data_IF_028813930204
#
_entry.id   IF_028813930204
#
_cell.length_a   1.000
_cell.length_b   1.000
_cell.length_c   1.000
_cell.angle_alpha   90.00
_cell.angle_beta   90.00
_cell.angle_gamma   90.00
#
_symmetry.space_group_name_H-M   'P 1'
#
loop_
_entity.id
_entity.type
_entity.pdbx_description
1 polymer ?
#
# COMPACT_ATOMS: atom_id res chain seq x y z
N UNK A 1 -41.50 2.31 5.01
CA UNK A 1 -40.83 1.90 6.38
C UNK A 1 -39.26 1.65 5.75
N UNK A 2 -38.45 2.36 6.51
CA UNK A 2 -36.65 1.40 6.57
C UNK A 2 -36.60 0.69 7.53
N UNK A 3 -36.10 -0.69 7.43
CA UNK A 3 -35.97 -1.22 8.63
C UNK A 3 -35.07 -0.12 9.56
N UNK A 4 -34.89 -0.84 10.93
CA UNK A 4 -34.32 0.09 12.18
C UNK A 4 -32.92 -0.19 11.94
N UNK A 5 -32.03 0.73 12.12
CA UNK A 5 -30.42 0.51 12.27
C UNK A 5 -29.45 -0.31 13.35
N UNK A 6 -30.59 -1.03 13.99
CA UNK A 6 -30.21 -2.07 15.13
C UNK A 6 -29.38 -3.41 14.28
N UNK A 7 -30.00 -3.59 13.27
CA UNK A 7 -29.66 -5.38 12.71
C UNK A 7 -28.61 -4.94 11.95
N UNK A 8 -28.30 -4.04 11.27
CA UNK A 8 -26.85 -4.03 10.61
C UNK A 8 -25.43 -3.52 11.89
N UNK A 9 -25.90 -3.71 12.77
CA UNK A 9 -24.75 -3.17 13.80
C UNK A 9 -24.44 -4.87 14.68
N UNK A 10 -25.50 -6.04 14.55
CA UNK A 10 -25.19 -7.38 15.00
C UNK A 10 -25.14 -8.01 14.48
N UNK A 11 -25.28 -7.67 12.83
CA UNK A 11 -24.58 -8.42 11.50
C UNK A 11 -23.02 -8.13 11.18
N UNK A 12 -22.75 -6.76 11.72
CA UNK A 12 -21.38 -6.37 11.48
C UNK A 12 -20.64 -6.83 13.12
N UNK A 13 -21.29 -7.48 13.82
CA UNK A 13 -20.43 -8.21 14.77
C UNK A 13 -19.99 -9.38 14.94
N UNK A 14 -20.77 -9.98 14.26
CA UNK A 14 -20.82 -11.68 13.24
C UNK A 14 -19.91 -11.98 12.56
N UNK A 15 -19.02 -10.91 11.94
CA UNK A 15 -18.68 -11.06 10.86
C UNK A 15 -16.93 -10.87 11.11
N UNK A 16 -16.36 -10.99 12.39
CA UNK A 16 -14.83 -11.46 12.78
C UNK A 16 -14.22 -12.63 11.76
N UNK A 17 -13.38 -12.62 10.86
CA UNK A 17 -13.09 -13.09 9.91
C UNK A 17 -12.11 -14.04 10.95
N UNK A 18 -12.78 -15.21 10.58
CA UNK A 18 -11.99 -16.67 11.69
C UNK A 18 -11.00 -17.17 10.28
N UNK A 19 -10.15 -17.88 10.95
CA UNK A 19 -9.24 -18.79 9.40
C UNK A 19 -9.60 -20.32 9.69
N UNK A 20 -9.02 -21.00 8.96
CA UNK A 20 -9.59 -22.35 8.75
C UNK A 20 -9.45 -23.25 10.67
N UNK A 21 -8.33 -22.57 11.42
CA UNK A 21 -8.43 -22.75 12.69
C UNK A 21 -9.00 -22.28 14.00
N UNK A 22 -9.99 -21.36 13.55
CA UNK A 22 -10.67 -20.71 13.98
C UNK A 22 -10.20 -19.17 14.64
N UNK A 23 -9.15 -19.05 14.40
CA UNK A 23 -8.76 -17.34 14.39
C UNK A 23 -9.03 -16.65 13.63
N UNK A 24 -9.49 -15.44 13.93
CA UNK A 24 -9.55 -14.41 12.79
C UNK A 24 -8.79 -14.04 11.87
N UNK A 25 -8.80 -14.08 11.10
CA UNK A 25 -6.92 -13.68 9.78
C UNK A 25 -7.16 -12.15 10.06
N UNK A 26 -6.28 -11.70 9.94
CA UNK A 26 -5.36 -10.26 10.12
C UNK A 26 -5.55 -9.38 8.96
N UNK A 27 -6.68 -8.56 8.76
CA UNK A 27 -6.62 -7.74 7.61
C UNK A 27 -5.40 -6.66 7.18
N UNK A 28 -4.59 -6.82 6.17
CA UNK A 28 -3.64 -5.97 6.09
C UNK A 28 -4.14 -4.91 5.00
N UNK A 29 -3.69 -3.44 5.20
CA UNK A 29 -3.68 -2.65 4.33
C UNK A 29 -1.99 -2.52 3.82
N UNK A 30 -2.01 -2.90 2.65
CA UNK A 30 -0.60 -2.87 1.61
C UNK A 30 0.01 -1.19 1.65
N UNK A 31 -1.35 -0.18 2.05
CA UNK A 31 -0.45 1.60 1.79
C UNK A 31 -2.14 2.27 2.59
N UNK A 32 -1.61 2.88 4.10
CA UNK A 32 -2.54 3.71 3.86
C UNK A 32 -1.37 4.57 4.47
N UNK A 33 -1.65 6.52 4.44
CA UNK A 33 -0.19 7.16 5.00
C UNK A 33 -1.47 8.25 4.90
N UNK A 34 -2.55 8.47 5.99
CA UNK A 34 -2.72 9.35 7.06
C UNK A 34 -1.79 10.28 7.57
N UNK A 35 -2.52 11.80 8.16
CA UNK A 35 -1.67 12.49 9.18
C UNK A 35 -1.55 11.56 10.60
N UNK A 36 -0.13 11.83 11.19
CA UNK A 36 -0.48 10.83 12.16
C UNK A 36 -1.38 11.28 13.44
N UNK A 37 -2.46 11.39 13.58
CA UNK A 37 -3.88 11.38 14.31
C UNK A 37 -4.36 10.84 14.74
N UNK A 38 -4.74 10.39 16.34
CA UNK A 38 -5.11 9.72 16.91
C UNK A 38 -7.13 9.10 16.41
N UNK A 39 -7.14 10.23 15.53
CA UNK A 39 -8.83 9.95 14.96
C UNK A 39 -8.68 8.56 13.35
N UNK A 40 -7.68 8.80 13.18
CA UNK A 40 -7.10 7.97 12.34
C UNK A 40 -6.91 6.04 11.97
N UNK A 41 -6.17 6.74 13.64
CA UNK A 41 -6.08 5.34 14.12
C UNK A 41 -7.21 4.35 14.47
N UNK A 42 -8.47 5.36 15.15
CA UNK A 42 -9.41 5.35 15.80
C UNK A 42 -10.32 4.24 14.83
N UNK A 43 -10.31 4.73 13.05
CA UNK A 43 -10.95 4.85 12.22
C UNK A 43 -9.86 3.05 11.67
N UNK A 44 -8.85 2.70 11.25
CA UNK A 44 -8.50 1.79 11.29
C UNK A 44 -8.70 0.45 12.41
N UNK A 45 -8.90 0.56 13.70
CA UNK A 45 -9.43 -0.36 14.34
C UNK A 45 -11.07 -0.62 13.92
N UNK A 46 -11.99 0.46 13.64
CA UNK A 46 -13.43 0.59 13.74
C UNK A 46 -13.23 -0.43 12.40
N UNK A 47 -12.92 -0.43 11.81
CA UNK A 47 -12.72 -0.88 9.86
C UNK A 47 -12.32 -2.47 10.40
N UNK A 48 -11.50 -2.74 11.60
CA UNK A 48 -10.83 -4.15 11.77
C UNK A 48 -9.48 -4.28 11.25
N UNK A 49 -8.71 -3.03 10.79
CA UNK A 49 -7.86 -3.36 10.21
C UNK A 49 -6.58 -3.66 11.24
N UNK A 50 -6.01 -4.55 11.20
CA UNK A 50 -5.11 -5.62 12.07
C UNK A 50 -3.74 -5.19 12.23
N UNK A 51 -3.01 -4.84 10.36
CA UNK A 51 -1.93 -3.99 10.34
C UNK A 51 -1.94 -2.69 9.15
N UNK A 52 -1.01 -2.37 9.22
CA UNK A 52 -0.78 -1.26 8.21
C UNK A 52 0.18 -0.97 7.13
N UNK A 53 0.33 -1.04 6.42
CA UNK A 53 1.82 -0.10 5.76
C UNK A 53 1.83 1.58 5.27
N UNK A 54 2.33 1.90 6.65
CA UNK A 54 2.23 3.58 6.48
C UNK A 54 3.55 4.41 5.97
N UNK A 55 3.21 5.23 5.31
CA UNK A 55 4.27 6.09 4.60
C UNK A 55 5.07 7.01 5.05
N UNK A 56 6.52 6.83 6.12
CA UNK A 56 6.87 7.54 6.23
C UNK A 56 7.78 9.06 5.90
N UNK A 57 7.97 8.59 4.37
CA UNK A 57 8.90 9.49 3.78
C UNK A 57 8.63 9.36 2.25
N UNK A 58 8.70 10.43 1.40
CA UNK A 58 8.79 10.30 0.17
C UNK A 58 9.52 10.89 -0.61
N UNK A 59 10.15 12.09 -0.56
CA UNK A 59 11.42 13.33 -0.85
C UNK A 59 12.00 13.74 0.09
N UNK A 60 12.09 13.18 1.31
CA UNK A 60 12.70 13.59 2.63
C UNK A 60 14.16 12.96 2.08
N UNK A 61 14.96 13.67 2.58
CA UNK A 61 16.54 13.64 2.75
C UNK A 61 16.76 13.01 3.99
N UNK A 62 18.09 11.94 4.76
CA UNK A 62 18.16 11.16 5.59
C UNK A 62 17.57 12.13 6.58
N UNK A 63 18.08 12.95 7.01
CA UNK A 63 18.21 13.96 8.42
C UNK A 63 16.63 14.68 8.78
N UNK A 64 15.91 14.85 7.67
CA UNK A 64 14.32 15.17 7.31
C UNK A 64 13.71 13.44 7.74
N UNK A 65 14.26 12.80 7.54
CA UNK A 65 13.32 11.83 7.72
C UNK A 65 13.31 10.50 9.15
N UNK A 66 14.69 11.08 9.67
CA UNK A 66 14.80 10.97 11.22
C UNK A 66 13.91 11.49 11.65
N UNK A 67 13.65 12.99 11.83
CA UNK A 67 12.81 13.88 12.31
C UNK A 67 11.09 13.45 12.21
N UNK A 68 10.69 12.99 10.74
CA UNK A 68 9.87 12.30 10.77
C UNK A 68 9.56 10.80 11.64
N UNK A 69 10.13 9.74 11.34
CA UNK A 69 10.55 8.13 12.37
C UNK A 69 10.21 9.14 13.56
N UNK A 70 11.10 9.96 14.46
CA UNK A 70 10.85 10.53 15.85
C UNK A 70 9.41 10.91 15.78
N UNK A 71 8.98 11.76 15.06
CA UNK A 71 7.62 12.32 15.39
C UNK A 71 6.44 11.37 15.31
N UNK A 72 6.72 10.04 14.22
CA UNK A 72 5.96 8.84 14.42
C UNK A 72 5.99 8.23 15.75
N UNK A 73 7.17 7.81 16.13
CA UNK A 73 7.31 7.35 17.11
C UNK A 73 6.61 7.64 18.34
N UNK A 74 6.76 8.80 18.95
CA UNK A 74 6.07 9.73 19.69
C UNK A 74 4.68 9.91 20.18
N UNK A 75 3.88 9.81 18.64
CA UNK A 75 2.36 9.70 18.19
C UNK A 75 1.95 8.29 18.35
N UNK A 76 2.57 6.85 17.90
CA UNK A 76 2.22 5.57 18.65
C UNK A 76 2.87 5.52 19.88
N UNK A 77 3.48 6.16 20.80
CA UNK A 77 3.40 6.17 22.20
C UNK A 77 2.41 6.92 22.78
N UNK A 78 2.03 7.69 22.30
CA UNK A 78 0.54 8.46 22.97
C UNK A 78 -0.58 7.88 22.61
N UNK A 79 -0.06 6.86 21.65
CA UNK A 79 -1.67 6.15 21.50
C UNK A 79 -1.65 4.94 21.29
N UNK A 80 -0.78 4.18 22.43
CA UNK A 80 -0.41 2.81 22.55
C UNK A 80 -1.55 2.09 23.10
N UNK A 81 -2.63 2.59 23.04
CA UNK A 81 -3.95 1.69 23.70
C UNK A 81 -4.61 1.18 22.32
N UNK A 82 -4.24 1.78 21.01
CA UNK A 82 -4.95 1.41 20.01
C UNK A 82 -4.08 1.04 18.51
N UNK A 83 -2.68 1.66 18.91
CA UNK A 83 -1.91 1.28 17.78
C UNK A 83 -0.74 0.73 18.71
N UNK A 84 0.85 -0.01 17.34
CA UNK A 84 1.50 -0.25 17.86
C UNK A 84 2.80 -0.55 16.89
N UNK A 85 3.74 -0.17 16.66
CA UNK A 85 4.70 -0.16 15.85
C UNK A 85 5.17 -1.90 15.69
N UNK A 86 5.45 -1.78 14.43
CA UNK A 86 5.66 -3.69 14.05
C UNK A 86 6.55 -3.84 12.88
N UNK A 87 7.94 -3.99 12.83
CA UNK A 87 8.49 -4.52 11.86
C UNK A 87 9.63 -5.85 11.86
N UNK A 88 7.97 -6.62 12.21
CA UNK A 88 8.32 -8.15 12.23
C UNK A 88 7.35 -8.78 12.02
N UNK A 89 7.07 -10.08 11.63
CA UNK A 89 5.59 -10.70 11.20
C UNK A 89 5.24 -11.16 12.74
N UNK A 90 5.87 -11.32 13.87
CA UNK A 90 5.54 -11.55 14.79
C UNK A 90 4.97 -10.47 15.90
N UNK A 91 5.71 -9.45 15.37
CA UNK A 91 5.56 -8.41 16.18
C UNK A 91 3.71 -7.99 16.01
N UNK A 92 3.67 -8.15 14.36
CA UNK A 92 2.65 -7.67 13.99
C UNK A 92 1.21 -8.84 14.15
N UNK A 93 1.72 -9.86 14.63
CA UNK A 93 0.55 -10.63 14.90
C UNK A 93 0.57 -10.64 16.46
N UNK A 94 1.07 -10.39 17.47
CA UNK A 94 1.31 -10.39 18.58
C UNK A 94 0.29 -8.37 18.95
N UNK A 95 0.86 -7.79 18.10
CA UNK A 95 -0.17 -6.23 17.97
C UNK A 95 -1.85 -6.89 17.64
N UNK A 96 -1.82 -7.22 16.68
CA UNK A 96 -3.48 -7.23 16.10
C UNK A 96 -3.90 -8.31 17.00
N UNK A 97 -3.34 -9.83 17.61
CA UNK A 97 -3.89 -10.36 18.78
C UNK A 97 -3.82 -9.66 20.05
N UNK A 98 -3.66 -8.33 20.12
CA UNK A 98 -3.65 -7.58 21.42
C UNK A 98 -4.99 -6.77 21.20
N UNK A 99 -5.42 -6.86 19.94
CA UNK A 99 -6.85 -5.68 19.43
C UNK A 99 -6.55 -4.03 18.90
N UNK A 100 -5.08 -4.61 18.94
CA UNK A 100 -4.71 -3.04 18.31
C UNK A 100 -4.63 -3.57 16.97
N UNK A 101 -4.24 -2.32 16.45
CA UNK A 101 -3.62 -2.04 14.73
C UNK A 101 -2.20 -2.22 15.03
N UNK A 102 -1.13 -2.56 14.44
CA UNK A 102 0.26 -2.71 13.92
C UNK A 102 0.19 -1.62 12.86
N UNK A 103 1.52 -1.30 13.27
CA UNK A 103 1.71 0.24 12.29
C UNK A 103 3.25 -0.31 11.63
N UNK A 104 3.40 -0.46 10.65
CA UNK A 104 4.86 -0.99 9.59
C UNK A 104 4.52 0.68 9.01
N UNK A 105 6.37 0.97 9.49
CA UNK A 105 6.81 2.05 8.46
C UNK A 105 7.71 1.53 7.59
N UNK A 106 7.36 1.93 6.37
CA UNK A 106 7.43 2.31 4.63
C UNK A 106 7.70 3.23 4.50
N UNK A 107 8.38 3.70 3.45
CA UNK A 107 9.25 4.82 2.36
C UNK A 107 8.33 4.51 0.83
N UNK A 108 7.98 5.27 0.37
CA UNK A 108 7.56 5.43 -0.84
C UNK A 108 8.03 6.37 -2.05
N UNK A 109 9.66 6.05 -1.44
CA UNK A 109 10.51 6.46 -2.07
C UNK A 109 11.99 6.08 -1.53
N UNK A 110 13.34 5.54 -2.00
CA UNK A 110 14.72 5.51 -1.87
C UNK A 110 15.00 6.65 -1.83
N UNK A 111 14.29 7.98 -1.45
CA UNK A 111 15.54 9.33 -1.53
C UNK A 111 15.41 9.67 0.04
N UNK A 112 15.64 8.95 1.18
CA UNK A 112 15.90 9.27 2.24
C UNK A 112 17.23 8.20 2.29
N UNK A 113 17.80 7.35 1.50
CA UNK A 113 18.75 6.69 1.10
C UNK A 113 19.71 7.34 0.52
N UNK A 114 19.56 8.19 -0.29
CA UNK A 114 20.41 9.24 -0.80
C UNK A 114 21.54 8.27 -1.65
N UNK A 115 22.34 8.01 -2.14
CA UNK A 115 23.39 6.73 -2.61
C UNK A 115 24.35 6.22 -1.76
N UNK A 116 24.01 6.11 -0.38
CA UNK A 116 24.84 5.07 0.42
C UNK A 116 24.02 4.16 1.28
N UNK A 117 24.22 3.10 0.63
CA UNK A 117 24.10 2.08 0.85
C UNK A 117 23.92 1.79 2.85
N UNK A 118 24.98 2.20 3.21
CA UNK A 118 24.57 2.01 4.50
C UNK A 118 23.81 2.26 5.17
N UNK A 119 22.69 3.29 5.25
CA UNK A 119 21.28 4.17 4.76
C UNK A 119 20.41 3.11 5.13
N UNK A 120 20.24 2.28 4.88
CA UNK A 120 19.14 0.61 4.13
C UNK A 120 19.07 0.22 5.87
N UNK A 121 20.39 -0.28 6.23
CA UNK A 121 20.76 -0.56 7.61
C UNK A 121 20.23 -0.05 8.86
N UNK A 122 20.81 1.37 8.61
CA UNK A 122 20.37 2.04 9.51
C UNK A 122 18.68 2.37 9.88
N UNK A 123 18.47 2.81 8.36
CA UNK A 123 16.81 2.78 8.35
C UNK A 123 15.63 1.43 9.32
N UNK A 124 16.00 0.36 8.58
CA UNK A 124 15.99 -0.81 8.91
C UNK A 124 16.16 -1.57 10.41
N UNK A 125 16.92 -0.59 11.01
CA UNK A 125 16.91 -0.67 12.45
C UNK A 125 16.33 0.64 13.24
N UNK A 126 16.05 1.46 12.83
CA UNK A 126 14.38 2.27 13.26
C UNK A 126 12.89 1.68 13.09
N UNK A 127 13.24 0.36 12.47
CA UNK A 127 11.65 -0.09 11.66
C UNK A 127 10.96 0.25 10.74
N UNK A 128 11.85 0.65 9.88
CA UNK A 128 11.42 0.22 8.32
C UNK A 128 11.60 -0.67 7.62
N UNK A 129 10.78 -1.27 7.62
CA UNK A 129 10.55 -2.79 6.89
C UNK A 129 9.96 -2.40 5.24
N UNK A 130 9.71 -1.70 4.21
CA UNK A 130 8.68 -1.24 3.37
C UNK A 130 9.57 -0.19 2.34
N UNK A 131 10.16 -0.25 1.82
CA UNK A 131 10.63 0.94 0.36
C UNK A 131 10.45 0.23 -0.89
N UNK A 132 9.84 1.34 -1.27
CA UNK A 132 9.10 1.86 -2.70
C UNK A 132 10.67 2.54 -3.32
N UNK A 133 11.15 2.06 -4.59
CA UNK A 133 12.38 1.92 -5.02
C UNK A 133 12.46 3.77 -5.49
N UNK A 134 11.44 3.72 -6.04
CA UNK A 134 11.27 5.61 -7.00
C UNK A 134 9.78 6.05 -6.15
N UNK A 135 9.77 7.38 -6.58
CA UNK A 135 8.58 7.69 -6.47
C UNK A 135 8.24 8.98 -7.71
N UNK A 136 7.33 8.48 -8.67
CA UNK A 136 6.94 9.15 -9.64
C UNK A 136 8.12 9.65 -10.41
N UNK A 137 9.28 10.07 -10.23
CA UNK A 137 10.34 10.73 -11.09
C UNK A 137 11.59 9.74 -10.80
N UNK A 138 12.57 9.84 -11.71
CA UNK A 138 14.12 8.97 -11.12
C UNK A 138 14.90 9.65 -10.42
N UNK A 139 15.19 8.10 -9.71
CA UNK A 139 16.51 8.61 -8.83
C UNK A 139 17.43 7.68 -9.05
N UNK A 140 18.09 7.64 -8.53
CA UNK A 140 19.68 6.55 -8.34
C UNK A 140 19.46 5.24 -8.32
N UNK A 141 18.18 4.54 -8.00
CA UNK A 141 18.39 3.27 -8.36
C UNK A 141 17.18 3.06 -9.71
N UNK A 142 16.26 3.87 -9.90
CA UNK A 142 15.52 3.52 -11.07
C UNK A 142 14.49 4.38 -11.49
N UNK A 143 13.79 4.16 -12.48
CA UNK A 143 12.91 5.42 -13.14
C UNK A 143 11.73 5.25 -12.85
N UNK A 144 10.67 6.64 -12.18
CA UNK A 144 9.34 6.32 -11.74
C UNK A 144 8.61 6.48 -13.00
N UNK A 145 7.49 6.32 -12.39
CA UNK A 145 6.38 6.25 -13.97
C UNK A 145 6.48 7.11 -14.96
N UNK A 146 6.13 8.85 -14.50
CA UNK A 146 6.80 9.78 -15.33
C UNK A 146 7.48 10.26 -16.22
N UNK A 147 8.32 9.26 -16.11
CA UNK A 147 9.82 9.36 -16.89
C UNK A 147 9.32 8.98 -18.45
N UNK A 148 9.61 9.85 -19.17
CA UNK A 148 9.60 9.81 -20.61
C UNK A 148 10.10 9.04 -21.26
N UNK A 149 11.00 7.86 -20.54
CA UNK A 149 11.89 7.13 -21.29
C UNK A 149 12.74 6.26 -19.74
N UNK A 150 11.97 5.49 -19.47
CA UNK A 150 12.59 4.10 -18.60
C UNK A 150 13.49 3.44 -19.22
N UNK A 151 14.85 3.66 -18.22
CA UNK A 151 15.81 3.17 -18.40
C UNK A 151 15.84 2.01 -17.42
N UNK A 152 15.19 1.28 -16.68
CA UNK A 152 15.25 0.12 -15.73
C UNK A 152 16.13 0.58 -14.45
N UNK A 153 16.65 -0.61 -14.04
CA UNK A 153 17.55 -0.67 -12.76
C UNK A 153 19.18 -0.91 -13.79
N UNK A 154 19.25 0.04 -13.90
CA UNK A 154 20.66 0.48 -14.80
C UNK A 154 21.89 0.26 -14.27
N UNK A 155 21.53 1.14 -13.41
CA UNK A 155 22.76 2.08 -12.30
C UNK A 155 23.28 0.66 -11.43
N UNK A 156 25.00 0.67 -11.48
CA UNK A 156 25.28 0.26 -10.22
C UNK A 156 24.98 -0.04 -9.05
N UNK A 157 24.62 1.77 -8.50
CA UNK A 157 24.00 1.33 -7.24
C UNK A 157 22.63 0.90 -7.23
N UNK A 158 21.97 1.11 -8.27
CA UNK A 158 20.06 0.32 -8.18
C UNK A 158 19.96 -1.13 -7.55
N UNK A 159 21.24 -1.84 -8.48
CA UNK A 159 21.67 -3.50 -8.53
C UNK A 159 22.13 -3.69 -6.57
N UNK A 160 22.92 -2.98 -6.36
CA UNK A 160 23.50 -3.07 -4.89
C UNK A 160 22.38 -2.82 -4.12
N UNK A 161 21.53 -1.61 -4.37
CA UNK A 161 20.40 -1.40 -3.40
C UNK A 161 19.54 -2.61 -3.44
N UNK A 162 19.20 -3.11 -4.51
CA UNK A 162 18.02 -4.39 -4.56
C UNK A 162 18.80 -5.55 -3.56
N UNK A 163 20.39 -5.84 -3.55
CA UNK A 163 20.59 -6.76 -2.91
C UNK A 163 21.00 -6.15 -1.13
N UNK A 164 20.96 -4.96 -1.12
CA UNK A 164 21.08 -4.67 0.50
C UNK A 164 19.61 -4.88 0.95
N UNK A 165 18.91 -4.41 0.18
CA UNK A 165 17.09 -4.74 0.65
C UNK A 165 16.77 -6.06 0.78
N UNK A 166 17.16 -7.06 -0.04
CA UNK A 166 17.07 -8.49 0.04
C UNK A 166 17.57 -9.33 1.44
N UNK A 167 19.04 -8.50 2.21
CA UNK A 167 20.11 -8.80 2.59
C UNK A 167 19.03 -8.59 3.90
N UNK A 168 18.64 -7.03 4.28
CA UNK A 168 18.49 -6.77 5.85
C UNK A 168 17.18 -6.94 6.01
N UNK A 169 16.05 -7.26 4.86
CA UNK A 169 14.62 -7.80 4.89
C UNK A 169 14.06 -6.87 4.89
N UNK A 170 13.93 -6.21 4.00
CA UNK A 170 13.19 -5.04 3.28
C UNK A 170 12.76 -5.49 2.38
N UNK A 171 11.33 -4.74 2.19
CA UNK A 171 10.34 -5.74 1.28
C UNK A 171 10.23 -4.21 0.26
N UNK A 172 11.00 -4.94 -0.77
CA UNK A 172 10.80 -3.94 -1.96
C UNK A 172 9.71 -3.75 -2.69
N UNK A 173 9.19 -2.71 -2.85
CA UNK A 173 7.63 -2.23 -3.49
C UNK A 173 7.89 -1.01 -4.45
N UNK A 174 6.88 -1.71 -5.85
CA UNK A 174 7.29 -1.39 -7.31
C UNK A 174 5.99 -0.29 -7.63
N UNK A 175 5.11 0.19 -6.66
CA UNK A 175 3.90 1.03 -6.92
C UNK A 175 3.74 2.12 -7.98
N UNK A 176 4.98 2.92 -7.57
CA UNK A 176 5.22 4.12 -8.44
C UNK A 176 6.47 4.15 -9.56
N UNK A 177 6.75 2.83 -9.48
CA UNK A 177 8.44 2.44 -10.52
C UNK A 177 7.51 2.00 -12.10
N UNK A 178 8.38 2.89 -12.92
CA UNK A 178 7.69 2.59 -14.20
C UNK A 178 8.11 1.25 -14.74
N UNK A 179 7.45 0.77 -16.13
CA UNK A 179 7.29 -0.72 -16.69
C UNK A 179 8.78 -0.91 -16.64
N UNK A 180 9.65 -0.77 -17.45
CA UNK A 180 10.74 -1.66 -17.05
C UNK A 180 11.62 -1.54 -15.98
N UNK A 181 11.66 -0.19 -15.08
CA UNK A 181 12.07 -0.92 -13.88
C UNK A 181 11.60 -1.40 -12.82
N UNK A 182 10.24 -1.63 -13.03
CA UNK A 182 9.55 -2.96 -12.44
C UNK A 182 9.50 -4.17 -12.52
N UNK A 183 9.82 -4.25 -13.73
CA UNK A 183 10.00 -5.79 -14.83
C UNK A 183 11.43 -6.01 -14.18
N UNK A 184 12.27 -5.62 -14.53
CA UNK A 184 13.71 -5.33 -13.96
C UNK A 184 14.04 -5.40 -12.55
N UNK A 185 13.54 -5.07 -11.71
CA UNK A 185 12.85 -5.29 -10.14
C UNK A 185 12.89 -6.67 -9.89
N UNK A 186 11.51 -6.84 -10.17
CA UNK A 186 11.15 -8.15 -10.11
C UNK A 186 12.04 -9.46 -10.40
N UNK A 187 12.68 -9.51 -11.54
CA UNK A 187 13.47 -10.40 -12.28
C UNK A 187 15.01 -9.88 -11.32
N UNK A 188 15.63 -9.18 -10.99
CA UNK A 188 16.46 -9.07 -10.20
C UNK A 188 16.65 -9.40 -8.87
N UNK A 189 15.54 -9.31 -8.00
CA UNK A 189 15.23 -9.42 -6.49
C UNK A 189 15.24 -10.89 -6.45
N UNK A 190 16.72 -11.42 -5.48
CA UNK A 190 16.28 -12.82 -5.14
C UNK A 190 15.65 -13.06 -4.13
N UNK A 191 14.35 -11.98 -3.49
CA UNK A 191 13.47 -12.30 -2.61
C UNK A 191 11.85 -12.12 -3.42
N UNK A 192 10.76 -12.35 -2.75
CA UNK A 192 9.84 -11.66 -3.53
C UNK A 192 9.50 -10.08 -3.34
N UNK A 193 8.89 -9.58 -4.02
CA UNK A 193 8.39 -8.24 -4.26
C UNK A 193 7.47 -7.71 -3.85
N UNK A 194 7.05 -6.46 -3.88
CA UNK A 194 5.21 -6.24 -3.95
C UNK A 194 5.39 -4.72 -4.92
N UNK A 195 4.02 -5.00 -4.94
CA UNK A 195 3.13 -3.78 -5.77
C UNK A 195 2.02 -3.54 -4.82
N UNK A 196 2.36 -2.02 -3.46
CA UNK A 196 1.57 -1.90 -2.43
C UNK A 196 0.03 -1.65 -2.76
N UNK A 197 0.50 -0.55 -4.13
CA UNK A 197 -0.54 0.17 -4.46
C UNK A 197 -0.82 0.37 -5.55
N UNK A 198 -1.76 -0.57 -6.61
CA UNK A 198 -1.52 0.07 -7.69
C UNK A 198 -2.51 -0.62 -8.73
N UNK A 199 -3.12 -1.08 -9.78
CA UNK A 199 -4.03 -1.42 -10.69
C UNK A 199 -4.13 -2.51 -12.35
N UNK A 200 -4.37 -3.37 -12.69
CA UNK A 200 -4.27 -3.51 -13.82
C UNK A 200 -4.14 -2.73 -15.18
N UNK A 201 -3.34 -2.60 -15.95
CA UNK A 201 -3.47 -1.56 -17.01
C UNK A 201 -4.32 -2.47 -18.25
N UNK A 202 -4.50 -3.29 -18.07
CA UNK A 202 -5.55 -3.94 -19.78
C UNK A 202 -7.16 -3.78 -18.89
N UNK A 203 -7.47 -3.81 -17.44
CA UNK A 203 -8.42 -3.74 -16.70
C UNK A 203 -9.08 -2.36 -16.91
N UNK A 204 -8.29 -1.96 -16.31
CA UNK A 204 -8.70 0.03 -16.43
C UNK A 204 -8.68 0.50 -17.65
N UNK A 205 -7.60 0.22 -18.52
CA UNK A 205 -7.32 0.92 -19.77
C UNK A 205 -7.14 2.19 -19.30
N UNK A 206 -7.55 3.41 -20.05
CA UNK A 206 -6.99 4.76 -20.28
C UNK A 206 -7.70 5.44 -18.65
N UNK A 207 -7.26 5.71 -17.41
CA UNK A 207 -7.79 5.89 -16.78
C UNK A 207 -7.74 7.99 -16.72
N UNK A 208 -8.53 8.87 -15.71
CA UNK A 208 -8.87 10.37 -16.35
C UNK A 208 -7.17 10.52 -15.95
N UNK A 209 -6.47 9.77 -14.73
CA UNK A 209 -5.23 10.73 -14.72
C UNK A 209 -4.63 9.46 -14.22
N UNK A 210 -3.51 9.02 -14.00
CA UNK A 210 -2.48 8.36 -13.71
C UNK A 210 -2.25 6.93 -14.62
N UNK A 211 -2.29 7.28 -15.79
CA UNK A 211 -2.09 5.94 -16.61
C UNK A 211 -0.50 5.11 -16.60
N UNK A 212 0.52 5.62 -16.19
CA UNK A 212 1.41 5.34 -15.99
C UNK A 212 1.75 4.49 -14.55
N UNK A 213 0.55 4.84 -13.97
CA UNK A 213 0.93 4.18 -12.04
C UNK A 213 -0.11 2.70 -12.28
N UNK A 214 -0.50 2.39 -13.57
CA UNK A 214 -1.57 1.05 -13.81
C UNK A 214 0.37 0.31 -14.36
N UNK A 215 -0.30 -1.02 -13.96
CA UNK A 215 0.74 -2.47 -14.08
C UNK A 215 0.81 -2.77 -15.57
N UNK A 216 1.27 -3.24 -16.43
CA UNK A 216 1.26 -4.20 -17.10
C UNK A 216 1.44 -5.31 -16.95
N UNK A 217 0.40 -6.54 -17.67
CA UNK A 217 0.31 -8.00 -17.22
C UNK A 217 1.54 -8.54 -17.25
N UNK A 218 2.18 -8.32 -18.47
CA UNK A 218 3.62 -8.70 -18.23
C UNK A 218 4.01 -9.03 -16.79
N UNK A 219 4.77 -8.02 -16.52
CA UNK A 219 5.56 -7.51 -14.89
C UNK A 219 3.86 -7.88 -14.20
N UNK A 220 2.88 -8.38 -13.97
CA UNK A 220 2.34 -8.73 -13.12
C UNK A 220 2.35 -10.05 -13.05
N UNK A 221 2.11 -10.70 -14.46
CA UNK A 221 2.65 -12.36 -14.36
C UNK A 221 3.87 -12.95 -13.50
N UNK A 222 4.73 -11.70 -14.09
CA UNK A 222 6.10 -12.25 -13.72
C UNK A 222 6.21 -12.13 -11.68
N UNK A 223 5.65 -11.23 -11.17
CA UNK A 223 5.47 -10.89 -10.19
C UNK A 223 5.04 -12.12 -9.33
N UNK A 224 3.43 -12.34 -9.72
CA UNK A 224 3.05 -13.48 -9.08
C UNK A 224 4.03 -14.91 -9.43
N UNK A 225 4.36 -15.32 -10.27
CA UNK A 225 5.29 -16.29 -10.56
C UNK A 225 6.61 -16.49 -9.63
N UNK A 226 7.09 -15.51 -9.51
CA UNK A 226 7.76 -15.50 -8.16
C UNK A 226 7.05 -15.09 -6.80
N UNK A 227 6.05 -15.51 -6.28
CA UNK A 227 5.35 -15.25 -5.24
C UNK A 227 5.40 -13.82 -4.43
N UNK A 228 5.25 -12.78 -5.74
CA UNK A 228 4.98 -11.26 -4.72
C UNK A 228 3.55 -11.28 -5.17
N UNK A 229 3.32 -10.18 -4.96
CA UNK A 229 1.41 -9.49 -4.41
C UNK A 229 1.98 -8.00 -5.05
N UNK A 230 0.52 -8.08 -5.43
CA UNK A 230 -0.24 -6.56 -5.77
C UNK A 230 -1.25 -6.13 -5.06
N UNK A 231 -1.19 -5.24 -4.59
CA UNK A 231 -2.41 -4.53 -3.63
C UNK A 231 -3.25 -3.72 -4.46
N UNK A 232 -4.47 -4.18 -4.79
CA UNK A 232 -5.16 -3.14 -5.60
C UNK A 232 -6.01 -2.35 -4.95
N UNK A 233 -5.82 -1.20 -5.45
CA UNK A 233 -6.44 -0.10 -4.89
C UNK A 233 -7.72 1.08 -5.22
N UNK A 234 -8.84 1.31 -4.25
CA UNK A 234 -10.02 1.92 -4.56
C UNK A 234 -9.53 3.21 -5.22
N UNK A 235 -8.25 3.63 -5.43
CA UNK A 235 -8.45 5.27 -5.71
C UNK A 235 -8.15 5.88 -7.04
N UNK A 236 -9.31 6.68 -7.05
CA UNK A 236 -9.89 7.27 -8.05
C UNK A 236 -8.97 7.12 -9.46
N UNK A 237 -7.81 7.75 -9.14
CA UNK A 237 -6.92 8.02 -10.18
C UNK A 237 -6.57 7.22 -11.16
N UNK A 238 -6.41 5.63 -10.56
CA UNK A 238 -6.42 4.37 -10.80
C UNK A 238 -7.55 3.37 -11.30
N UNK A 239 -8.72 4.27 -11.15
CA UNK A 239 -9.75 3.05 -11.74
C UNK A 239 -10.49 3.58 -12.47
N UNK A 240 -11.51 2.54 -13.26
CA UNK A 240 -11.77 2.77 -14.63
C UNK A 240 -12.78 4.21 -14.82
N UNK A 241 -13.31 4.52 -13.81
CA UNK A 241 -14.62 5.09 -13.77
C UNK A 241 -14.08 6.23 -12.59
N UNK A 242 -13.18 6.60 -12.06
CA UNK A 242 -12.83 7.46 -11.07
C UNK A 242 -13.09 7.17 -9.72
N UNK A 243 -13.77 8.54 -9.28
CA UNK A 243 -14.64 8.46 -8.03
C UNK A 243 -15.88 8.02 -8.06
N UNK A 244 -16.52 7.61 -9.49
CA UNK A 244 -17.45 6.86 -9.69
C UNK A 244 -17.62 5.66 -10.22
N UNK A 245 -16.39 4.84 -9.41
CA UNK A 245 -15.96 3.31 -9.60
C UNK A 245 -17.14 2.88 -8.02
N UNK A 246 -18.33 2.02 -8.33
CA UNK A 246 -19.04 1.39 -7.63
C UNK A 246 -18.30 0.14 -7.13
N UNK A 247 -18.73 -0.30 -5.80
CA UNK A 247 -18.16 -1.61 -4.77
C UNK A 247 -18.22 -2.33 -6.05
N UNK A 248 -19.30 -2.88 -6.89
CA UNK A 248 -19.15 -3.79 -7.54
C UNK A 248 -18.21 -4.01 -8.98
N UNK A 249 -17.98 -2.67 -9.16
CA UNK A 249 -16.66 -2.37 -10.52
C UNK A 249 -15.24 -2.68 -9.61
N UNK A 250 -15.21 -2.72 -8.72
CA UNK A 250 -13.99 -2.69 -8.10
C UNK A 250 -13.74 -4.43 -7.67
N UNK A 251 -15.08 -4.92 -7.07
CA UNK A 251 -14.86 -6.35 -7.10
C UNK A 251 -15.19 -7.13 -8.35
N UNK A 252 -15.12 -6.46 -9.51
CA UNK A 252 -14.95 -7.13 -10.57
C UNK A 252 -13.50 -7.14 -11.16
N UNK A 253 -12.73 -5.98 -10.67
CA UNK A 253 -11.41 -6.11 -10.56
C UNK A 253 -10.90 -6.60 -9.93
N UNK A 254 -10.47 -7.09 -8.40
CA UNK A 254 -10.66 -7.87 -7.58
C UNK A 254 -10.61 -9.44 -8.71
N UNK A 255 -11.81 -10.18 -9.14
CA UNK A 255 -11.98 -11.29 -9.45
C UNK A 255 -11.53 -11.49 -10.78
N UNK A 256 -11.12 -10.60 -11.95
CA UNK A 256 -10.61 -10.42 -13.34
C UNK A 256 -9.16 -11.07 -12.64
N UNK A 257 -8.30 -9.83 -11.74
CA UNK A 257 -7.20 -10.18 -11.43
C UNK A 257 -6.61 -11.28 -10.68
N UNK A 258 -7.60 -11.69 -9.73
CA UNK A 258 -7.70 -13.45 -9.18
C UNK A 258 -7.50 -14.19 -10.60
N UNK A 259 -7.95 -14.04 -11.76
CA UNK A 259 -8.30 -14.99 -13.13
C UNK A 259 -6.88 -14.97 -13.66
N UNK A 260 -6.30 -13.97 -13.49
CA UNK A 260 -5.59 -13.54 -14.24
C UNK A 260 -3.86 -14.27 -13.89
N UNK A 261 -3.62 -13.63 -12.38
CA UNK A 261 -2.46 -14.09 -11.67
C UNK A 261 -2.63 -14.90 -10.10
N UNK A 262 -3.62 -15.57 -10.37
CA UNK A 262 -4.45 -16.36 -9.21
C UNK A 262 -4.62 -16.14 -7.76
N UNK A 263 -5.12 -16.40 -6.86
CA UNK A 263 -5.72 -15.95 -5.26
C UNK A 263 -4.61 -15.49 -4.59
N UNK A 264 -3.13 -16.01 -5.05
CA UNK A 264 -2.23 -15.92 -4.18
C UNK A 264 -1.47 -14.97 -4.42
N UNK A 265 -1.59 -14.22 -5.17
CA UNK A 265 -0.38 -12.57 -5.82
C UNK A 265 -1.65 -11.54 -5.36
N UNK A 266 -3.44 -11.82 -5.07
CA UNK A 266 -3.84 -10.58 -4.97
C UNK A 266 -4.45 -9.81 -3.54
N UNK A 267 -4.11 -8.40 -3.25
CA UNK A 267 -4.64 -8.43 -1.84
C UNK A 267 -4.96 -7.17 -2.40
N UNK A 268 -5.15 -6.12 -1.36
CA UNK A 268 -5.27 -4.70 -0.96
C UNK A 268 -4.66 -3.35 -0.35
N UNK A 269 -4.36 -2.67 -0.66
CA UNK A 269 -3.65 -1.66 -0.77
C UNK A 269 -4.37 -0.56 -1.11
N UNK A 270 -5.42 0.41 -0.16
CA UNK A 270 -6.09 1.33 -0.32
C UNK A 270 -5.70 2.69 -0.54
N UNK A 271 -4.00 2.79 -0.41
CA UNK A 271 -3.51 4.14 -0.27
C UNK A 271 -4.64 5.24 -0.54
N UNK A 272 -5.18 4.75 1.00
CA UNK A 272 -5.93 6.12 1.74
C UNK A 272 -4.94 7.21 2.20
N UNK A 273 -5.09 8.58 2.11
CA UNK A 273 -4.48 9.12 2.89
C UNK A 273 -5.25 10.72 3.18
N UNK A 274 -5.45 10.72 4.47
CA UNK A 274 -6.39 11.67 4.76
C UNK A 274 -5.69 12.76 5.67
N UNK A 275 -6.12 13.57 5.82
CA UNK A 275 -5.80 14.85 6.91
C UNK A 275 -4.33 15.55 6.22
N UNK A 276 -4.21 15.55 5.11
CA UNK A 276 -2.75 15.80 4.22
C UNK A 276 -3.51 17.33 3.96
N UNK A 277 -2.74 18.45 4.02
CA UNK A 277 -3.20 19.51 3.20
C UNK A 277 -2.58 19.45 1.87
N UNK A 278 -3.57 20.47 0.47
CA UNK A 278 -3.17 20.24 -0.33
C UNK A 278 -1.52 20.65 -0.64
N UNK A 279 -1.27 21.46 -0.35
CA UNK A 279 -0.03 21.91 -0.09
C UNK A 279 1.58 20.75 -0.29
N UNK A 280 1.17 19.65 0.89
CA UNK A 280 1.30 18.63 1.00
C UNK A 280 1.18 17.72 0.03
N UNK A 281 0.38 17.25 -0.30
CA UNK A 281 -0.25 16.68 -2.08
C UNK A 281 0.47 17.16 -2.84
N UNK A 282 0.87 18.21 -3.21
CA UNK A 282 1.12 19.34 -4.08
C UNK A 282 3.14 18.54 -4.44
N UNK A 283 3.45 18.55 -3.11
CA UNK A 283 4.44 18.70 -2.63
C UNK A 283 4.71 16.84 -3.13
N UNK A 284 4.64 16.25 -2.80
CA UNK A 284 4.55 14.60 -3.35
C UNK A 284 4.37 14.38 -4.64
N UNK A 285 3.08 15.40 -5.25
CA UNK A 285 3.23 14.69 -6.34
C UNK A 285 4.51 15.42 -7.75
N UNK A 286 4.98 17.30 -7.43
CA UNK A 286 6.12 17.26 -8.24
C UNK A 286 7.71 17.18 -7.37
N UNK A 287 7.60 16.45 -6.38
CA UNK A 287 8.76 16.74 -5.67
C UNK A 287 9.68 18.25 -4.83
N UNK A 288 10.27 18.28 -3.89
CA UNK A 288 10.40 19.28 -3.52
C UNK A 288 11.32 20.45 -4.34
N UNK A 289 12.33 19.83 -5.38
CA UNK A 289 13.23 20.54 -6.18
C UNK A 289 12.47 20.84 -7.38
N UNK A 290 10.86 20.45 -7.24
CA UNK A 290 9.59 21.32 -9.18
C UNK A 290 9.43 22.84 -8.48
N UNK A 291 9.48 23.64 -9.33
CA UNK A 291 9.00 24.78 -9.58
C UNK A 291 7.90 24.74 -10.46
N UNK A 292 7.86 23.48 -10.82
CA UNK A 292 6.27 23.89 -11.24
C UNK A 292 5.22 23.84 -10.08
N UNK A 293 4.15 24.89 -10.84
CA UNK A 293 2.88 24.75 -9.87
C UNK A 293 2.02 23.69 -10.53
N UNK A 294 1.41 22.54 -9.96
CA UNK A 294 0.60 22.13 -10.42
C UNK A 294 -0.76 23.11 -11.51
N UNK A 295 -0.93 22.20 -12.38
CA UNK A 295 -1.90 22.57 -13.03
C UNK A 295 -3.01 23.19 -12.66
N UNK A 296 -3.87 24.65 -12.77
CA UNK A 296 -4.65 24.76 -12.54
C UNK A 296 -6.09 23.87 -11.95
N UNK A 297 -5.85 23.00 -13.20
CA UNK A 297 -7.25 21.77 -13.11
C UNK A 297 -7.06 20.72 -11.70
N UNK A 298 -5.66 20.27 -11.26
CA UNK A 298 -5.35 19.59 -10.47
C UNK A 298 -5.68 20.17 -9.25
N UNK A 299 -5.47 21.28 -9.47
CA UNK A 299 -5.58 22.47 -8.10
C UNK A 299 -7.21 22.39 -7.63
N UNK A 300 -7.91 22.40 -7.93
CA UNK A 300 -9.52 22.38 -7.77
C UNK A 300 -9.63 21.03 -6.89
N UNK A 301 -9.24 19.91 -6.84
CA UNK A 301 -9.66 18.57 -6.49
C UNK A 301 -9.66 18.60 -5.00
N UNK A 302 -10.75 18.37 -4.17
CA UNK A 302 -10.79 18.49 -3.00
C UNK A 302 -10.09 17.66 -2.57
N UNK A 303 -9.75 17.56 -1.27
CA UNK A 303 -8.75 16.10 0.08
C UNK A 303 -9.64 14.96 -0.29
N UNK A 304 -11.23 15.32 0.00
CA UNK A 304 -12.01 14.38 0.21
C UNK A 304 -12.69 13.85 -0.79
N UNK A 305 -12.41 13.93 -2.32
CA UNK A 305 -13.21 13.96 -3.37
C UNK A 305 -12.56 12.96 -4.06
N UNK A 306 -11.34 11.75 -3.56
CA UNK A 306 -10.55 11.20 -4.04
C UNK A 306 -11.04 9.61 -3.88
N UNK A 307 -11.92 9.98 -3.20
CA UNK A 307 -12.48 8.52 -3.17
C UNK A 307 -14.04 7.87 -3.62
N UNK A 308 -13.97 6.38 -3.90
CA UNK A 308 -15.65 6.43 -4.23
C UNK A 308 -16.54 6.60 -2.64
N UNK A 309 -17.61 6.51 -2.85
CA UNK A 309 -18.53 6.99 -1.78
C UNK A 309 -18.07 5.59 -0.63
N UNK A 310 -18.40 4.59 -1.19
CA UNK A 310 -18.27 3.03 -0.04
C UNK A 310 -16.86 3.08 0.44
N UNK A 311 -16.03 4.28 -0.10
CA UNK A 311 -14.34 4.26 0.59
C UNK A 311 -13.62 5.38 1.22
N UNK A 312 -15.09 6.09 1.38
CA UNK A 312 -14.39 7.73 2.30
C UNK A 312 -13.98 7.36 3.47
N UNK A 313 -14.05 6.06 4.42
CA UNK A 313 -13.22 5.69 5.38
C UNK A 313 -12.63 4.39 5.22
N UNK A 314 -11.55 3.78 6.07
CA UNK A 314 -10.89 2.77 5.94
C UNK A 314 -12.25 1.94 6.49
N UNK A 315 -13.08 1.80 6.61
CA UNK A 315 -14.56 0.77 7.31
C UNK A 315 -15.27 0.58 5.89
N UNK A 316 -14.28 1.27 4.60
CA UNK A 316 -14.64 0.93 3.42
C UNK A 316 -14.12 -0.82 2.68
N UNK A 317 -12.96 -1.35 3.59
CA UNK A 317 -12.47 -2.29 3.69
C UNK A 317 -13.27 -3.52 3.39
N UNK A 318 -14.84 -3.13 5.02
CA UNK A 318 -15.67 -4.04 4.90
C UNK A 318 -16.25 -4.43 4.01
N UNK A 319 -16.74 -3.43 2.84
CA UNK A 319 -17.75 -3.58 2.11
C UNK A 319 -17.03 -4.13 0.86
N UNK A 320 -15.51 -4.80 0.89
CA UNK A 320 -14.53 -5.45 -0.23
C UNK A 320 -15.26 -6.95 0.13
N UNK A 321 -14.98 -7.08 1.63
CA UNK A 321 -15.23 -8.41 2.30
C UNK A 321 -16.74 -8.95 1.76
N UNK A 322 -17.62 -8.27 1.84
CA UNK A 322 -19.43 -8.53 1.90
C UNK A 322 -19.25 -8.74 0.08
N UNK A 323 -18.69 -7.94 -1.03
CA UNK A 323 -18.56 -7.74 -1.68
C UNK A 323 -17.98 -9.62 -2.42
N UNK A 324 -16.97 -9.38 -2.11
CA UNK A 324 -16.30 -11.12 -2.62
C UNK A 324 -17.14 -11.68 -1.90
N UNK A 325 -17.33 -12.10 -0.94
CA UNK A 325 -18.20 -13.17 -0.46
C UNK A 325 -19.54 -13.31 -1.36
N UNK A 326 -20.43 -12.13 -1.78
CA UNK A 326 -21.95 -12.15 -2.32
C UNK A 326 -20.78 -12.93 -4.13
N UNK A 327 -20.15 -12.33 -4.38
CA UNK A 327 -18.93 -12.76 -6.24
C UNK A 327 -18.96 -14.90 -5.63
N UNK A 328 -18.85 -15.41 -4.75
CA UNK A 328 -19.16 -16.65 -4.55
C UNK A 328 -17.34 -16.77 -4.05
N UNK A 329 -16.98 -15.57 -3.54
CA UNK A 329 -15.41 -16.33 -3.10
C UNK A 329 -15.38 -16.98 -1.96
N UNK A 330 -14.40 -18.25 -1.55
CA UNK A 330 -14.80 -18.94 -0.32
C UNK A 330 -14.13 -18.38 0.98
N UNK A 331 -14.45 -18.44 2.02
CA UNK A 331 -14.26 -18.01 3.05
C UNK A 331 -12.63 -17.24 2.98
N UNK A 332 -11.75 -18.54 2.84
CA UNK A 332 -10.19 -18.78 2.71
C UNK A 332 -9.66 -17.88 1.71
N UNK A 333 -10.29 -18.01 0.66
CA UNK A 333 -9.79 -16.85 -0.55
C UNK A 333 -9.91 -15.50 -0.10
N UNK A 334 -10.92 -15.26 0.37
CA UNK A 334 -11.31 -13.78 1.01
C UNK A 334 -9.99 -13.42 2.63
N UNK A 335 -9.80 -14.50 2.96
CA UNK A 335 -8.62 -14.23 4.22
C UNK A 335 -7.61 -14.16 3.37
N UNK A 336 -6.90 -14.60 2.10
CA UNK A 336 -6.16 -14.38 1.69
C UNK A 336 -5.83 -12.73 1.10
N UNK A 337 -7.05 -12.58 0.15
CA UNK A 337 -6.68 -11.34 -0.45
C UNK A 337 -7.11 -10.25 0.65
N UNK A 338 -7.82 -10.43 2.10
CA UNK A 338 -7.66 -9.21 3.20
C UNK A 338 -6.51 -8.69 3.41
N UNK A 339 -5.69 -10.29 3.56
CA UNK A 339 -4.47 -9.79 4.57
C UNK A 339 -3.29 -11.32 4.70
N UNK A 340 -4.06 -12.26 4.03
CA UNK A 340 -3.18 -13.38 4.35
C UNK A 340 -1.91 -13.34 3.25
N UNK A 341 -2.24 -13.32 1.96
CA UNK A 341 -0.84 -13.02 0.87
C UNK A 341 -0.19 -12.00 1.76
N UNK A 342 -0.69 -10.32 1.71
CA UNK A 342 0.58 -9.76 2.86
C UNK A 342 1.49 -10.71 3.73
N UNK A 343 0.93 -11.43 5.29
CA UNK A 343 1.42 -11.89 5.79
C UNK A 343 2.42 -12.72 5.20
N UNK A 344 2.27 -13.75 4.07
CA UNK A 344 3.11 -14.43 3.76
C UNK A 344 4.03 -13.42 3.18
N UNK A 345 3.94 -12.97 2.11
CA UNK A 345 4.79 -12.10 1.87
C UNK A 345 6.30 -11.44 2.48
N UNK A 346 5.41 -11.26 3.86
CA UNK A 346 5.82 -10.31 4.75
C UNK A 346 7.17 -11.47 5.99
N UNK A 347 6.40 -12.55 6.09
CA UNK A 347 7.40 -13.67 6.36
C UNK A 347 8.70 -14.06 5.40
N UNK A 348 8.54 -13.96 4.21
CA UNK A 348 9.35 -14.46 3.32
C UNK A 348 10.57 -13.24 3.04
N UNK A 349 9.80 -11.78 3.16
CA UNK A 349 11.10 -10.82 3.09
C UNK A 349 11.32 -10.66 5.03
N UNK A 350 10.20 -9.98 5.61
CA UNK A 350 11.11 -9.35 6.27
C UNK A 350 11.28 -10.28 7.66
N UNK A 351 10.36 -10.97 7.66
CA UNK A 351 10.85 -12.23 9.44
C UNK A 351 9.52 -12.43 9.70
#
# INVERSE_FOLDING_TARGET
MSPPAKDARDARRTMQMNNVNGQAGIIVDGLSMPVPERRWFEEWREAGIGCVNTTVAVWENAAETLGLLGKWRVVLEQNQDIVAPAASVAEIEAVAASGRTAVMFGFQNTAPVEHNLDLFAMFRQLGVCVMQLTYNLQNYIGCGYWEEKDTGISSRFGKLALEEMNQLGILIDLSHCGERTTLEAIQMSAKPVAITHANPREYVGTPVYGAGRLKQTEALRELARRGGVIGLTPNRNMTRHGAATTLEQFGDMVAWTVDLLGIDAVAIGTDYCPGHPRSVRTWWRYAKWSRQSAPAKEMEIAPHEGWSEWMRTPAGVQNIIVELDRRGFGRADIDKIMGGNWMRLLRETIG
#
